data_IF_875162903757
#
_entry.id   IF_875162903757
#
_cell.length_a   1.000
_cell.length_b   1.000
_cell.length_c   1.000
_cell.angle_alpha   90.00
_cell.angle_beta   90.00
_cell.angle_gamma   90.00
#
_symmetry.space_group_name_H-M   'P 1'
#
loop_
_entity.id
_entity.type
_entity.pdbx_description
1 polymer ?
#
# COMPACT_ATOMS: atom_id res chain seq x y z
N UNK A 1 -0.91 -12.28 -3.23
CA UNK A 1 -0.46 -11.05 -3.56
C UNK A 1 -0.26 -10.52 -5.17
N UNK A 2 -1.18 -11.23 -5.81
CA UNK A 2 -1.42 -11.13 -7.58
C UNK A 2 -2.31 -10.01 -7.51
N UNK A 3 -2.89 -9.27 -6.87
CA UNK A 3 -3.85 -7.89 -7.31
C UNK A 3 -2.53 -6.64 -7.02
N UNK A 4 -1.74 -6.34 -6.24
CA UNK A 4 -1.35 -4.81 -6.57
C UNK A 4 -0.45 -5.11 -7.78
N UNK A 5 0.45 -6.50 -8.39
CA UNK A 5 0.90 -6.63 -9.59
C UNK A 5 -0.03 -6.45 -10.79
N UNK A 6 -1.51 -6.60 -10.38
CA UNK A 6 -2.68 -6.87 -11.50
C UNK A 6 -3.24 -5.04 -11.27
N UNK A 7 -2.72 -4.38 -10.26
CA UNK A 7 -3.39 -2.90 -10.65
C UNK A 7 -5.31 -3.13 -9.48
N UNK A 8 -5.57 -4.65 -9.19
CA UNK A 8 -6.45 -4.87 -8.82
C UNK A 8 -7.03 -4.76 -7.18
N UNK A 9 -6.39 -3.34 -6.69
CA UNK A 9 -6.21 -3.31 -5.55
C UNK A 9 -7.01 -2.31 -5.47
N UNK A 10 -8.34 -2.04 -4.13
CA UNK A 10 -9.66 -1.13 -4.10
C UNK A 10 -8.81 0.03 -3.93
N UNK A 11 -8.12 0.69 -4.67
CA UNK A 11 -7.41 2.21 -4.59
C UNK A 11 -8.43 3.43 -5.58
N UNK A 12 -8.49 4.34 -5.09
CA UNK A 12 -9.72 5.62 -6.07
C UNK A 12 -9.68 4.89 -7.82
N UNK A 13 -7.93 4.60 -8.00
CA UNK A 13 -8.09 4.96 -9.51
C UNK A 13 -8.74 3.70 -10.33
N UNK A 14 -8.46 2.61 -9.67
CA UNK A 14 -9.20 1.03 -9.73
C UNK A 14 -10.40 1.26 -9.93
N UNK A 15 -11.15 1.68 -8.51
CA UNK A 15 -12.45 1.57 -8.53
C UNK A 15 -13.35 2.47 -9.32
N UNK A 16 -12.92 3.42 -9.70
CA UNK A 16 -13.39 4.59 -10.77
C UNK A 16 -13.25 3.64 -11.67
N UNK A 17 -12.80 3.27 -12.17
CA UNK A 17 -12.77 2.73 -13.32
C UNK A 17 -13.41 1.40 -13.77
N UNK A 18 -13.95 0.25 -12.74
CA UNK A 18 -14.98 -0.29 -12.25
C UNK A 18 -16.33 -0.06 -11.78
N UNK A 19 -16.22 1.55 -12.03
CA UNK A 19 -17.81 2.35 -11.28
C UNK A 19 -17.62 2.20 -9.64
N UNK A 20 -17.73 1.71 -9.40
CA UNK A 20 -17.68 1.66 -7.47
C UNK A 20 -16.81 2.54 -6.61
N UNK A 21 -15.72 3.80 -7.35
CA UNK A 21 -15.95 5.21 -6.98
C UNK A 21 -16.68 6.23 -7.77
N UNK A 22 -16.97 7.31 -7.04
CA UNK A 22 -17.26 8.42 -7.96
C UNK A 22 -16.13 9.46 -8.20
N UNK A 23 -14.95 9.45 -7.78
CA UNK A 23 -13.65 9.75 -7.97
C UNK A 23 -12.25 8.68 -8.12
N UNK A 24 -11.42 9.13 -9.20
CA UNK A 24 -10.66 8.19 -9.11
C UNK A 24 -9.10 8.94 -7.67
N UNK A 25 -9.50 10.16 -7.33
CA UNK A 25 -8.64 10.72 -6.81
C UNK A 25 -8.26 10.42 -5.38
N UNK A 26 -6.94 10.59 -4.77
CA UNK A 26 -6.56 10.32 -3.72
C UNK A 26 -7.35 11.40 -2.71
N UNK A 27 -8.02 10.99 -1.78
CA UNK A 27 -8.72 11.71 -0.75
C UNK A 27 -8.24 12.64 0.14
N UNK A 28 -7.22 11.88 0.87
CA UNK A 28 -5.94 12.30 1.50
C UNK A 28 -5.00 13.44 1.29
N UNK A 29 -4.82 13.23 -0.20
CA UNK A 29 -4.09 14.65 -0.99
C UNK A 29 -4.84 15.76 -1.30
N UNK A 30 -6.05 15.35 -1.54
CA UNK A 30 -7.47 16.39 -1.46
C UNK A 30 -7.28 16.55 -0.02
N UNK A 31 -7.44 16.36 0.41
CA UNK A 31 -7.98 17.28 2.11
C UNK A 31 -7.03 17.89 3.08
N UNK A 32 -5.54 17.17 2.02
CA UNK A 32 -4.32 18.18 3.18
C UNK A 32 -4.05 19.45 1.84
N UNK A 33 -3.90 19.35 0.92
CA UNK A 33 -3.52 20.45 0.44
C UNK A 33 -4.46 20.84 -1.37
N UNK A 34 -5.64 20.32 -1.33
CA UNK A 34 -6.45 20.20 -2.22
C UNK A 34 -5.64 19.90 -4.17
N UNK A 35 -4.71 18.64 -3.71
CA UNK A 35 -4.01 18.11 -4.63
C UNK A 35 -5.04 17.40 -5.59
N UNK A 36 -5.47 17.32 -6.89
CA UNK A 36 -5.75 16.48 -7.87
C UNK A 36 -4.89 15.19 -8.12
N UNK A 37 -4.63 14.34 -7.15
CA UNK A 37 -3.54 13.55 -8.04
C UNK A 37 -4.39 12.29 -8.15
N UNK A 38 -4.73 11.27 -8.98
CA UNK A 38 -4.78 10.36 -9.02
C UNK A 38 -4.41 8.73 -8.24
N UNK A 39 -5.15 8.63 -7.35
CA UNK A 39 -4.67 7.14 -6.27
C UNK A 39 -4.58 5.71 -6.83
N UNK A 40 -2.86 5.95 -7.84
CA UNK A 40 -2.66 4.58 -8.13
C UNK A 40 -1.87 3.69 -7.10
N UNK A 41 -1.55 3.00 -7.44
CA UNK A 41 -0.77 1.96 -6.98
C UNK A 41 0.77 2.71 -6.48
N UNK A 42 1.32 3.28 -7.82
CA UNK A 42 2.33 3.71 -7.99
C UNK A 42 2.31 5.27 -6.60
N UNK A 43 1.25 6.08 -7.26
CA UNK A 43 0.89 7.05 -6.00
C UNK A 43 1.16 6.39 -4.70
N UNK A 44 0.33 5.72 -4.24
CA UNK A 44 0.05 5.25 -2.89
C UNK A 44 1.44 4.60 -2.25
N UNK A 45 1.64 3.93 -3.22
CA UNK A 45 3.67 3.19 -2.87
C UNK A 45 5.03 4.27 -3.00
N UNK A 46 4.53 5.08 -3.19
CA UNK A 46 5.91 5.81 -3.15
C UNK A 46 5.77 7.30 -3.61
N UNK A 47 4.71 8.02 -3.55
CA UNK A 47 4.53 9.24 -3.76
C UNK A 47 3.43 10.19 -2.75
N UNK A 48 2.46 9.02 -2.15
CA UNK A 48 1.80 10.10 -1.55
C UNK A 48 2.23 11.02 -0.21
N UNK A 49 2.27 11.94 -0.19
CA UNK A 49 2.40 12.83 1.19
C UNK A 49 2.27 12.51 2.39
N UNK A 50 0.50 11.79 2.46
CA UNK A 50 0.03 11.27 3.56
C UNK A 50 0.43 10.13 3.85
N UNK A 51 1.36 9.64 3.83
CA UNK A 51 1.82 8.00 3.88
C UNK A 51 3.39 7.99 4.39
N UNK A 52 4.17 9.55 3.73
CA UNK A 52 5.61 9.57 4.01
C UNK A 52 5.92 9.00 5.02
N UNK A 53 5.35 9.20 6.37
CA UNK A 53 5.82 8.43 7.61
C UNK A 53 6.41 6.96 7.22
N UNK A 54 4.68 6.44 7.17
CA UNK A 54 4.59 4.96 7.08
C UNK A 54 5.62 4.19 5.90
N UNK A 55 5.59 5.11 4.66
CA UNK A 55 6.96 4.77 3.95
C UNK A 55 8.25 4.61 4.53
N UNK A 56 8.60 5.85 5.31
CA UNK A 56 9.89 5.67 5.65
C UNK A 56 10.95 4.47 6.32
N UNK A 57 9.84 3.83 7.25
CA UNK A 57 10.50 2.64 7.54
C UNK A 57 10.20 1.60 6.65
N UNK A 58 9.41 1.64 6.09
CA UNK A 58 9.60 0.32 4.86
C UNK A 58 10.46 0.94 3.67
N UNK A 59 11.01 1.74 3.15
CA UNK A 59 12.31 2.57 2.49
C UNK A 59 13.32 1.76 3.30
N UNK A 60 13.47 2.04 4.42
CA UNK A 60 14.90 1.63 5.14
C UNK A 60 14.62 0.24 5.14
N UNK A 61 13.83 -0.43 5.37
CA UNK A 61 14.01 -1.75 5.32
C UNK A 61 14.14 -2.42 3.92
N UNK A 62 14.05 -2.02 3.09
CA UNK A 62 13.83 -2.45 1.48
C UNK A 62 15.49 -2.05 0.88
N UNK A 63 15.50 -0.53 1.43
CA UNK A 63 16.84 -0.10 0.88
C UNK A 63 16.86 0.21 -0.55
N UNK A 64 18.13 -0.15 -1.56
CA UNK A 64 17.62 0.26 -3.54
C UNK A 64 16.80 -0.50 -3.49
N UNK A 65 15.42 -1.48 -3.07
CA UNK A 65 14.46 -2.11 -3.81
C UNK A 65 13.54 -1.24 -3.37
N UNK A 66 13.47 -0.16 -2.73
CA UNK A 66 12.18 0.52 -2.13
C UNK A 66 11.36 1.49 -3.45
N UNK A 67 11.74 1.33 -4.26
CA UNK A 67 11.13 2.14 -5.92
C UNK A 67 11.08 1.42 -6.91
N UNK A 68 11.07 -0.07 -6.37
CA UNK A 68 10.76 -0.83 -7.90
C UNK A 68 9.83 -1.98 -7.27
N UNK A 69 8.82 -2.08 -7.43
CA UNK A 69 7.63 -2.89 -7.06
C UNK A 69 7.84 -4.53 -7.70
N UNK A 70 8.57 -4.59 -8.87
CA UNK A 70 8.73 -5.59 -9.46
C UNK A 70 9.83 -6.71 -8.60
N UNK A 71 11.17 -6.07 -8.29
CA UNK A 71 12.11 -6.30 -6.60
C UNK A 71 11.27 -6.83 -5.62
N UNK A 72 10.53 -5.64 -4.90
CA UNK A 72 10.06 -5.94 -3.75
C UNK A 72 9.41 -7.31 -3.70
N UNK A 73 8.32 -7.49 -4.82
CA UNK A 73 7.50 -8.67 -5.20
C UNK A 73 8.31 -9.69 -5.13
N UNK A 74 9.20 -9.79 -5.79
CA UNK A 74 10.23 -11.17 -5.76
C UNK A 74 11.06 -11.52 -4.72
N UNK A 75 10.54 -11.07 -3.45
CA UNK A 75 10.89 -11.82 -2.19
C UNK A 75 10.00 -11.89 -0.87
N UNK A 76 9.65 -12.93 -0.50
CA UNK A 76 9.05 -13.10 0.39
C UNK A 76 9.32 -11.95 1.63
N UNK A 77 10.11 -11.59 2.17
CA UNK A 77 11.10 -10.71 3.07
C UNK A 77 10.91 -9.31 2.41
N UNK A 78 10.96 -8.94 1.61
CA UNK A 78 10.73 -7.56 1.17
C UNK A 78 8.98 -7.53 0.98
N UNK A 79 8.34 -8.62 0.49
CA UNK A 79 6.58 -8.80 0.63
C UNK A 79 6.40 -8.28 2.03
N UNK A 80 7.29 -8.70 2.96
CA UNK A 80 7.05 -8.90 4.14
C UNK A 80 6.58 -7.15 4.87
N UNK A 81 7.52 -6.80 4.45
CA UNK A 81 7.34 -5.03 4.21
C UNK A 81 7.07 -4.24 4.02
N UNK A 82 6.72 -4.52 2.56
CA UNK A 82 5.13 -3.82 2.23
C UNK A 82 4.00 -4.02 2.65
N UNK A 83 3.76 -5.40 3.03
CA UNK A 83 2.53 -5.77 3.76
C UNK A 83 2.36 -4.74 5.34
N UNK A 84 3.02 -4.48 6.25
CA UNK A 84 3.75 -3.55 7.52
C UNK A 84 3.03 -2.49 6.90
N UNK A 85 3.60 -1.78 5.26
CA UNK A 85 3.18 -0.70 5.59
C UNK A 85 1.80 -0.34 4.85
N UNK A 86 1.43 -1.45 4.50
CA UNK A 86 0.09 -1.35 3.85
C UNK A 86 -1.02 -1.46 5.22
N UNK A 87 -0.81 -2.36 6.22
CA UNK A 87 -1.08 -2.26 7.33
C UNK A 87 -1.22 -0.93 8.14
N UNK A 88 0.12 -0.20 8.81
CA UNK A 88 0.31 1.17 9.09
C UNK A 88 -0.97 1.87 8.10
N UNK A 89 -0.83 1.92 7.14
CA UNK A 89 -1.60 2.93 6.52
C UNK A 89 -3.25 3.03 6.93
N UNK A 90 -3.76 1.80 7.24
CA UNK A 90 -4.66 1.33 6.75
C UNK A 90 -5.50 1.61 6.60
N UNK A 91 -5.38 2.04 4.92
CA UNK A 91 -6.14 2.31 3.97
C UNK A 91 -7.32 1.30 3.60
N UNK A 92 -7.11 -0.16 3.48
CA UNK A 92 -7.96 -1.06 3.44
C UNK A 92 -8.61 -1.55 4.19
N UNK A 93 -8.77 -0.83 5.62
CA UNK A 93 -9.60 -1.47 6.86
C UNK A 93 -11.03 -0.87 6.45
N UNK A 94 -11.48 -0.27 5.40
CA UNK A 94 -13.00 -0.76 5.62
C UNK A 94 -13.46 -1.08 3.88
N UNK A 95 -12.65 -1.65 3.32
CA UNK A 95 -12.42 -1.76 2.32
C UNK A 95 -12.39 -3.55 2.11
N UNK A 96 -11.89 -4.07 3.58
CA UNK A 96 -11.43 -5.65 3.43
C UNK A 96 -12.03 -5.69 5.00
N UNK A 97 -13.65 -5.77 5.58
CA UNK A 97 -13.60 -6.20 6.64
C UNK A 97 -12.96 -7.16 7.18
N UNK A 98 -12.70 -7.44 8.47
CA UNK A 98 -11.83 -8.15 9.34
C UNK A 98 -11.53 -9.47 8.87
N UNK A 99 -10.43 -9.19 7.58
CA UNK A 99 -9.64 -10.64 6.96
C UNK A 99 -8.11 -10.43 7.41
N UNK A 100 -7.74 -9.27 8.49
CA UNK A 100 -6.58 -9.41 8.77
C UNK A 100 -6.52 -9.06 10.24
N UNK A 101 -6.61 -10.52 10.56
CA UNK A 101 -6.81 -11.02 12.35
C UNK A 101 -5.42 -11.40 12.36
N UNK A 102 -4.57 -10.15 13.33
CA UNK A 102 -3.96 -10.90 13.68
C UNK A 102 -2.36 -11.07 13.09
N UNK A 103 -1.05 -10.50 13.16
CA UNK A 103 0.13 -10.54 12.76
C UNK A 103 0.79 -10.63 14.26
N UNK A 104 0.53 -11.52 15.25
CA UNK A 104 1.52 -11.56 16.14
C UNK A 104 2.15 -12.87 16.66
N UNK A 105 2.19 -13.82 15.85
CA UNK A 105 3.38 -14.90 15.95
C UNK A 105 4.21 -15.18 14.30
N UNK A 106 5.00 -14.24 14.20
CA UNK A 106 6.10 -14.69 13.73
C UNK A 106 7.42 -14.92 14.82
N UNK A 107 7.42 -15.53 15.81
CA UNK A 107 8.32 -15.94 16.36
C UNK A 107 9.55 -16.37 15.06
N UNK A 108 10.90 -16.06 15.24
CA UNK A 108 12.18 -17.02 14.60
C UNK A 108 11.89 -18.53 15.35
N UNK A 109 11.42 -19.39 14.79
CA UNK A 109 12.29 -20.83 15.18
C UNK A 109 13.79 -20.93 14.72
N UNK A 110 14.25 -20.52 15.67
CA UNK A 110 16.05 -21.17 15.76
C UNK A 110 16.27 -22.78 15.56
N UNK A 111 16.88 -23.07 14.62
CA UNK A 111 17.52 -24.78 15.03
C UNK A 111 18.27 -25.19 13.33
#
# INVERSE_FOLDING_TARGET
>A
MMQLRSGHVPLNSYLFRIKKSGSRRCELCWGIGRLEIAETVVHYLFECQAYAAERYDMDKALGRYSRDLKSIMASMKRVKELLKFVGRTARFKNTLGDSIGDVSQLEPEEG
#
